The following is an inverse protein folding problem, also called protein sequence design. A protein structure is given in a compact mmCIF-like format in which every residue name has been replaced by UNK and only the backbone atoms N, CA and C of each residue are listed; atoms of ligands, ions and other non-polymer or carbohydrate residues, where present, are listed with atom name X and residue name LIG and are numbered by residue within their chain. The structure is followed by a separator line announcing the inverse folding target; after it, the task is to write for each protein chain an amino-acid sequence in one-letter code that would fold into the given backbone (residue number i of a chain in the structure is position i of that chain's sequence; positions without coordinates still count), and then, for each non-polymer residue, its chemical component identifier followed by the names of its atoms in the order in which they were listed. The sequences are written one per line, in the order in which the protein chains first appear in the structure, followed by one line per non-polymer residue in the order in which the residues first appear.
data_IF_886777541491
#
_entry.id   IF_886777541491
#
_cell.length_a   1.000
_cell.length_b   1.000
_cell.length_c   1.000
_cell.angle_alpha   90.00
_cell.angle_beta   90.00
_cell.angle_gamma   90.00
#
_symmetry.space_group_name_H-M   'P 1'
#
loop_
_entity.id
_entity.type
_entity.pdbx_description
1 polymer ?
#
# COMPACT_ATOMS: atom_id res chain seq x y z
N UNK A 1 7.10 22.99 14.28
CA UNK A 1 5.86 22.45 13.62
C UNK A 1 6.21 22.00 12.52
N UNK A 2 6.88 22.40 11.06
CA UNK A 2 7.24 21.65 10.35
C UNK A 2 7.86 19.68 10.39
N UNK A 3 8.72 19.80 11.05
CA UNK A 3 9.48 18.67 11.62
C UNK A 3 8.06 17.37 12.26
N UNK A 4 7.30 18.24 12.83
CA UNK A 4 6.37 17.20 13.52
C UNK A 4 4.82 16.54 12.41
N UNK A 5 5.04 17.73 11.19
CA UNK A 5 3.69 17.02 10.31
C UNK A 5 4.72 16.16 9.71
N UNK A 6 5.76 16.14 8.96
CA UNK A 6 6.37 15.09 7.97
C UNK A 6 6.72 14.21 8.89
N UNK A 7 6.99 13.97 10.31
CA UNK A 7 6.75 12.94 11.42
C UNK A 7 5.67 12.23 10.79
N UNK A 8 4.57 13.12 11.21
CA UNK A 8 3.28 12.62 11.16
C UNK A 8 2.87 11.72 9.20
N UNK A 9 3.23 12.84 8.92
CA UNK A 9 3.06 12.13 7.45
C UNK A 9 3.83 10.63 7.18
N UNK A 10 4.86 10.85 7.62
CA UNK A 10 5.70 9.39 7.22
C UNK A 10 5.08 8.14 8.14
N UNK A 11 4.58 8.64 9.54
CA UNK A 11 4.21 7.63 10.47
C UNK A 11 3.09 7.02 9.96
N UNK A 12 2.06 8.19 9.50
CA UNK A 12 0.70 7.69 9.83
C UNK A 12 -0.22 8.42 8.16
N UNK A 13 0.57 8.74 7.43
CA UNK A 13 0.64 8.72 6.00
C UNK A 13 -1.13 9.76 5.75
N UNK A 14 -0.68 10.41 7.31
CA UNK A 14 -2.21 11.51 7.32
C UNK A 14 -1.07 12.78 6.39
N UNK A 15 -1.89 13.48 5.45
CA UNK A 15 -1.25 14.64 4.74
C UNK A 15 -2.15 16.23 5.29
N UNK A 16 -3.62 15.37 5.41
CA UNK A 16 -4.49 16.90 5.41
C UNK A 16 -5.05 16.61 7.09
N UNK A 17 -5.11 17.76 7.93
CA UNK A 17 -5.58 17.89 8.76
C UNK A 17 -6.54 18.74 9.00
N UNK A 18 -7.59 19.02 10.00
CA UNK A 18 -7.33 17.91 11.63
C UNK A 18 -7.73 16.36 10.97
N UNK A 19 -7.27 15.60 11.63
CA UNK A 19 -7.37 13.97 11.41
C UNK A 19 -7.24 13.40 12.84
N UNK A 20 -8.01 12.02 12.56
CA UNK A 20 -8.26 11.39 13.89
C UNK A 20 -7.78 9.85 13.56
N UNK A 21 -6.32 9.32 14.15
CA UNK A 21 -5.77 8.12 13.90
C UNK A 21 -5.73 7.31 15.10
N UNK A 22 -6.76 6.04 14.88
CA UNK A 22 -6.28 5.18 16.39
C UNK A 22 -5.63 3.77 16.43
N UNK A 23 -4.74 3.42 17.23
CA UNK A 23 -3.81 1.99 17.12
C UNK A 23 -4.82 1.13 18.30
N UNK A 24 -5.16 0.05 17.92
CA UNK A 24 -5.75 -0.43 18.96
C UNK A 24 -5.14 -1.22 20.36
N UNK A 25 -4.12 -0.94 20.45
CA UNK A 25 -3.06 -1.40 20.98
C UNK A 25 -1.74 -0.70 21.34
N UNK A 26 -1.12 -0.55 22.25
CA UNK A 26 -0.05 0.48 22.31
C UNK A 26 1.45 -1.17 21.50
N UNK A 27 2.07 -0.38 20.31
CA UNK A 27 2.83 -0.84 19.81
C UNK A 27 1.82 -1.77 18.47
N UNK A 28 0.94 -2.03 18.41
CA UNK A 28 -0.15 -2.23 17.23
C UNK A 28 0.41 -1.41 15.70
N UNK A 29 0.75 -2.16 15.20
CA UNK A 29 1.48 -1.96 13.76
C UNK A 29 0.17 -1.40 12.91
N UNK A 30 -0.84 -1.66 13.28
CA UNK A 30 -2.24 -1.40 12.54
C UNK A 30 -2.84 -0.06 12.67
N UNK A 31 -2.82 1.13 11.96
CA UNK A 31 -3.35 2.32 12.34
C UNK A 31 -4.73 2.38 11.26
N UNK A 32 -5.46 2.61 11.97
CA UNK A 32 -7.51 3.55 11.35
C UNK A 32 -7.38 4.49 11.29
N UNK A 33 -7.17 5.13 10.32
CA UNK A 33 -7.75 6.68 10.29
C UNK A 33 -8.87 7.29 9.28
N UNK A 34 -9.30 8.07 10.10
CA UNK A 34 -11.16 8.24 9.90
C UNK A 34 -11.03 9.08 8.59
N UNK A 35 -11.83 8.33 7.99
CA UNK A 35 -12.60 8.91 6.84
C UNK A 35 -13.00 10.04 6.87
N UNK A 36 -12.48 11.51 5.71
CA UNK A 36 -13.54 12.94 5.59
C UNK A 36 -15.06 12.43 5.98
N UNK A 37 -15.34 12.69 7.42
CA UNK A 37 -16.15 13.24 8.29
C UNK A 37 -16.52 13.86 9.04
N UNK A 38 -17.52 14.32 9.47
CA UNK A 38 -17.42 15.42 10.51
C UNK A 38 -17.10 14.51 12.27
N UNK A 39 -15.81 15.73 12.38
CA UNK A 39 -15.51 15.05 13.95
C UNK A 39 -16.34 15.74 14.61
N UNK A 40 -17.93 14.67 14.57
CA UNK A 40 -18.38 15.07 15.67
C UNK A 40 -18.76 13.12 16.95
N UNK A 41 -19.26 13.70 18.32
CA UNK A 41 -18.78 12.64 19.15
C UNK A 41 -19.57 11.36 18.74
N UNK A 42 -20.62 11.48 17.77
CA UNK A 42 -21.29 10.19 17.39
C UNK A 42 -20.59 9.62 15.80
N UNK A 43 -19.90 10.28 15.38
CA UNK A 43 -19.07 9.86 14.28
C UNK A 43 -17.87 9.19 14.60
N UNK A 44 -17.14 9.88 15.46
CA UNK A 44 -15.99 9.50 16.57
C UNK A 44 -16.28 7.61 17.37
N UNK A 45 -17.38 7.79 17.78
CA UNK A 45 -17.95 6.43 18.43
C UNK A 45 -18.10 5.69 17.46
N UNK A 46 -19.06 5.63 16.02
CA UNK A 46 -19.15 4.93 15.03
C UNK A 46 -17.91 4.08 14.40
N UNK A 47 -16.70 5.34 14.58
CA UNK A 47 -15.29 4.98 13.77
C UNK A 47 -14.82 3.84 14.44
N UNK A 48 -14.99 4.12 15.88
CA UNK A 48 -14.42 2.90 17.28
C UNK A 48 -15.32 2.03 16.82
N UNK A 49 -16.69 2.17 16.99
CA UNK A 49 -17.41 0.55 16.39
C UNK A 49 -16.67 -0.14 16.07
N UNK A 50 -16.85 -0.02 14.62
CA UNK A 50 -16.43 -0.10 13.19
C UNK A 50 -14.97 -0.80 13.30
N UNK A 51 -14.08 -0.16 13.66
CA UNK A 51 -12.69 -0.76 14.56
C UNK A 51 -12.67 -1.82 15.07
N UNK A 52 -13.80 -2.28 16.31
CA UNK A 52 -13.94 -3.28 16.96
C UNK A 52 -14.48 -4.42 16.30
N UNK A 53 -15.88 -4.17 16.26
CA UNK A 53 -16.24 -4.85 14.56
C UNK A 53 -15.81 -5.33 13.71
N UNK A 54 -14.79 -4.61 13.11
CA UNK A 54 -13.51 -5.27 11.66
C UNK A 54 -14.17 -5.03 10.81
N UNK A 55 -15.41 -4.29 10.57
CA UNK A 55 -16.03 -2.99 9.35
C UNK A 55 -14.92 -2.54 8.90
N UNK A 56 -14.51 -1.62 10.10
CA UNK A 56 -13.11 -0.31 9.53
C UNK A 56 -11.61 -1.34 9.37
N UNK A 57 -11.35 -1.37 8.09
CA UNK A 57 -10.11 -1.89 7.56
C UNK A 57 -8.81 -1.32 7.79
N UNK A 58 -7.65 -1.87 8.09
CA UNK A 58 -6.32 -0.98 8.63
C UNK A 58 -5.60 -0.48 7.14
N UNK A 59 -5.39 1.00 7.73
CA UNK A 59 -4.89 1.56 6.40
C UNK A 59 -3.39 0.74 6.27
N UNK A 60 -3.04 0.12 4.90
CA UNK A 60 -1.19 0.08 4.51
C UNK A 60 -1.48 1.12 3.82
N UNK A 61 -0.09 1.45 4.10
CA UNK A 61 0.42 2.30 3.19
C UNK A 61 0.66 2.04 1.32
N UNK A 62 0.36 2.49 0.78
CA UNK A 62 -0.07 1.74 -1.01
C UNK A 62 -0.31 2.96 -1.60
N UNK A 63 0.83 3.02 -2.57
CA UNK A 63 0.29 3.89 -3.66
C UNK A 63 -1.27 3.37 -4.04
N UNK A 64 -1.76 4.08 -5.38
CA UNK A 64 -2.66 3.93 -6.50
C UNK A 64 -2.68 2.49 -7.07
N UNK A 65 -3.07 1.48 -7.18
CA UNK A 65 -3.05 0.30 -8.20
C UNK A 65 -2.82 1.06 -9.75
N UNK A 66 -1.90 0.81 -10.45
CA UNK A 66 -1.75 0.99 -11.56
C UNK A 66 -2.82 0.69 -12.79
N UNK A 67 -3.30 1.05 -13.85
CA UNK A 67 -5.20 0.50 -14.56
C UNK A 67 -4.36 -0.92 -14.85
N UNK A 68 -5.52 -1.98 -14.90
CA UNK A 68 -5.29 -3.42 -14.61
C UNK A 68 -5.02 -3.26 -16.23
N UNK A 69 -5.30 -2.70 -17.26
CA UNK A 69 -4.63 -3.04 -19.02
C UNK A 69 -3.46 -2.05 -19.09
N UNK A 70 -2.47 -2.34 -18.25
CA UNK A 70 -1.34 -1.95 -18.33
C UNK A 70 -0.38 -2.21 -19.66
N UNK A 71 -0.02 -1.75 -20.73
CA UNK A 71 0.90 -2.91 -21.64
C UNK A 71 2.49 -2.94 -21.07
N UNK A 72 2.52 -3.15 -19.76
CA UNK A 72 3.68 -3.46 -19.14
C UNK A 72 4.14 -4.78 -19.37
N UNK A 73 5.36 -5.25 -19.90
CA UNK A 73 5.62 -6.57 -19.43
C UNK A 73 6.07 -6.97 -17.92
N UNK A 74 6.38 -5.97 -17.34
CA UNK A 74 6.70 -6.53 -15.91
C UNK A 74 5.46 -5.65 -15.09
N UNK A 75 4.54 -6.54 -14.82
CA UNK A 75 3.34 -5.29 -13.71
C UNK A 75 4.25 -5.08 -12.32
N UNK A 76 3.76 -3.77 -12.40
CA UNK A 76 3.59 -2.99 -11.15
C UNK A 76 2.67 -3.21 -9.94
N UNK A 77 3.33 -3.79 -8.73
CA UNK A 77 2.16 -4.20 -7.76
C UNK A 77 2.68 -3.47 -6.01
N UNK A 78 1.28 -2.68 -5.94
CA UNK A 78 1.16 -1.96 -4.78
C UNK A 78 0.94 -2.40 -3.38
N UNK A 79 0.90 -2.18 -2.02
CA UNK A 79 0.43 -2.99 -1.30
C UNK A 79 -0.55 -3.16 -0.91
N UNK A 80 -1.74 -2.56 -1.32
CA UNK A 80 -2.92 -3.11 -1.81
C UNK A 80 -3.29 -4.24 -2.67
N UNK A 81 -2.34 -4.81 -3.74
CA UNK A 81 -2.85 -5.90 -4.54
C UNK A 81 -1.62 -6.52 -4.53
N UNK A 82 -0.92 -6.53 -3.49
CA UNK A 82 0.44 -7.40 -3.64
C UNK A 82 0.24 -9.32 -3.43
N UNK A 83 -0.53 -8.78 -1.66
CA UNK A 83 -0.82 -9.95 -1.04
C UNK A 83 -1.71 -10.75 -2.11
N UNK A 84 -3.10 -10.78 -3.22
CA UNK A 84 -3.39 -11.39 -4.43
C UNK A 84 -2.18 -11.56 -5.48
N UNK A 85 -1.55 -10.95 -5.86
CA UNK A 85 -0.68 -10.76 -6.98
C UNK A 85 0.44 -12.03 -6.46
N UNK A 86 0.75 -12.27 -5.23
CA UNK A 86 1.96 -13.12 -5.10
C UNK A 86 1.44 -14.24 -3.80
N UNK A 87 0.31 -14.57 -3.80
CA UNK A 87 -0.25 -15.73 -3.61
C UNK A 87 -1.10 -16.14 -4.60
N UNK A 88 -1.35 -15.48 -5.45
CA UNK A 88 -1.68 -16.36 -6.38
C UNK A 88 -1.46 -18.19 -6.64
N UNK A 89 -2.67 -19.04 -6.67
CA UNK A 89 -2.45 -20.29 -6.66
C UNK A 89 -2.80 -21.01 -8.20
N UNK A 90 -2.68 -19.82 -9.42
CA UNK A 90 -2.33 -20.30 -10.76
C UNK A 90 -1.73 -19.82 -11.21
N UNK A 91 -0.44 -19.14 -10.79
CA UNK A 91 0.57 -18.37 -11.75
C UNK A 91 2.03 -18.39 -10.90
N UNK A 92 3.12 -18.84 -11.26
CA UNK A 92 4.17 -18.78 -10.52
C UNK A 92 4.97 -17.01 -10.62
N UNK A 93 4.88 -16.67 -9.19
CA UNK A 93 5.45 -15.09 -9.33
C UNK A 93 6.67 -14.93 -9.03
N UNK A 94 7.59 -14.27 -9.95
CA UNK A 94 8.98 -13.50 -9.45
C UNK A 94 8.80 -11.90 -9.18
N UNK A 95 9.16 -11.38 -8.11
CA UNK A 95 8.41 -10.44 -7.36
C UNK A 95 9.97 -9.54 -7.15
N UNK A 96 9.96 -8.56 -7.62
CA UNK A 96 11.32 -7.99 -7.45
C UNK A 96 10.99 -6.63 -6.24
N UNK A 97 11.33 -6.31 -4.61
CA UNK A 97 11.44 -5.29 -3.84
C UNK A 97 12.36 -4.44 -4.28
N UNK A 98 12.10 -3.16 -4.43
CA UNK A 98 12.89 -2.38 -5.01
C UNK A 98 12.88 -1.02 -4.49
N UNK A 99 14.12 0.27 -4.07
CA UNK A 99 13.52 1.24 -3.65
C UNK A 99 14.09 2.05 -4.83
N UNK A 100 13.04 3.47 -5.48
CA UNK A 100 13.94 3.91 -6.65
C UNK A 100 15.12 5.04 -6.44
N UNK A 101 15.97 4.97 -5.64
CA UNK A 101 16.95 5.40 -4.98
C UNK A 101 18.09 4.92 -5.61
N UNK A 102 17.48 3.12 -5.34
CA UNK A 102 18.61 2.27 -5.36
C UNK A 102 19.23 1.73 -6.78
N UNK A 103 20.45 2.25 -6.75
CA UNK A 103 21.46 1.91 -7.86
C UNK A 103 21.73 1.10 -8.50
N UNK A 104 21.08 -0.43 -7.03
CA UNK A 104 21.38 -1.69 -7.73
C UNK A 104 20.28 -2.08 -7.98
N UNK A 105 18.93 -1.41 -7.94
CA UNK A 105 17.60 -1.88 -8.39
C UNK A 105 17.90 -1.05 -9.74
N UNK A 106 17.90 -0.28 -9.64
CA UNK A 106 18.25 0.53 -11.51
C UNK A 106 19.15 -0.29 -12.75
N UNK A 107 20.15 -0.79 -11.71
CA UNK A 107 21.22 -1.64 -12.88
C UNK A 107 20.00 -3.50 -13.19
N UNK A 108 19.46 -3.56 -11.83
CA UNK A 108 18.54 -5.13 -12.27
C UNK A 108 17.60 -4.84 -13.07
N UNK A 109 16.31 -3.61 -13.19
CA UNK A 109 15.51 -3.14 -14.12
C UNK A 109 15.81 -3.72 -15.60
N UNK A 110 16.23 -3.44 -16.26
CA UNK A 110 16.35 -3.54 -17.81
C UNK A 110 16.89 -5.02 -17.70
N UNK A 111 17.32 -5.81 -16.88
CA UNK A 111 17.41 -7.37 -17.20
C UNK A 111 16.13 -8.34 -16.64
N UNK A 112 15.40 -7.30 -15.81
CA UNK A 112 13.93 -7.85 -15.27
C UNK A 112 12.90 -7.31 -16.36
N UNK A 113 12.67 -6.54 -17.18
CA UNK A 113 12.36 -5.93 -18.42
C UNK A 113 12.42 -7.20 -19.45
N UNK A 114 13.93 -7.94 -19.81
CA UNK A 114 14.13 -8.23 -20.62
C UNK A 114 13.61 -9.56 -20.35
N UNK A 115 13.80 -10.32 -19.33
CA UNK A 115 13.59 -12.12 -18.67
C UNK A 115 11.62 -11.45 -19.07
N UNK A 116 10.83 -10.33 -18.47
CA UNK A 116 9.55 -10.32 -18.70
C UNK A 116 8.87 -10.59 -20.26
N UNK A 117 9.98 -10.15 -21.16
CA UNK A 117 9.89 -10.50 -22.67
C UNK A 117 9.75 -11.61 -22.51
N UNK A 118 10.77 -12.02 -22.48
CA UNK A 118 11.11 -13.75 -22.39
C UNK A 118 9.98 -14.43 -22.52
N UNK A 119 9.06 -14.02 -21.19
CA UNK A 119 8.51 -15.16 -20.59
C UNK A 119 7.05 -14.38 -21.63
N UNK A 120 6.48 -13.73 -21.92
CA UNK A 120 5.75 -13.35 -22.75
C UNK A 120 5.66 -13.85 -24.19
N UNK A 121 6.76 -14.16 -24.61
CA UNK A 121 6.81 -14.83 -25.85
C UNK A 121 6.73 -16.04 -25.90
N UNK A 122 7.46 -16.79 -24.94
CA UNK A 122 7.49 -18.45 -24.69
C UNK A 122 5.62 -18.98 -23.59
N UNK A 123 4.81 -18.67 -24.43
CA UNK A 123 3.94 -19.85 -24.13
C UNK A 123 3.96 -20.94 -24.14
N UNK A 124 4.68 -21.52 -23.01
CA UNK A 124 4.27 -22.69 -22.66
C UNK A 124 2.63 -23.24 -22.32
#
# INVERSE_FOLDING_TARGET
TIQFKGAIESMLGITQFPAIAVHKKAGDKKKYIMPDQPFSAAGIIAFIDGIESGEVQPQLKSEEPPPSDSPEVVKTVVGVTMREVLLSETQDVLFEVYAPWCGHCKKLEPELQKLGKKFTNKML
#
